data_IF_064252315664
#
_entry.id   IF_064252315664
#
_cell.length_a   1.000
_cell.length_b   1.000
_cell.length_c   1.000
_cell.angle_alpha   90.00
_cell.angle_beta   90.00
_cell.angle_gamma   90.00
#
_symmetry.space_group_name_H-M   'P 1'
#
loop_
_entity.id
_entity.type
_entity.pdbx_description
1 polymer ?
#
# COMPACT_ATOMS: atom_id res chain seq x y z
N UNK A 1 20.89 37.66 -0.52
CA UNK A 1 20.06 36.31 -0.68
C UNK A 1 19.91 35.52 -1.38
N UNK A 2 20.80 35.94 -2.69
CA UNK A 2 20.86 34.62 -3.41
C UNK A 2 21.45 33.20 -3.02
N UNK A 3 22.61 33.75 -2.58
CA UNK A 3 23.66 32.65 -1.28
C UNK A 3 22.93 31.81 -0.48
N UNK A 4 22.01 32.35 0.18
CA UNK A 4 21.00 31.44 1.42
C UNK A 4 20.60 30.13 0.71
N UNK A 5 19.58 30.81 -0.52
CA UNK A 5 18.43 30.19 -1.09
C UNK A 5 19.65 28.68 -1.85
N UNK A 6 20.62 29.37 -2.30
CA UNK A 6 21.55 28.13 -3.10
C UNK A 6 22.38 26.95 -1.77
N UNK A 7 22.54 27.66 -0.80
CA UNK A 7 22.88 26.56 0.05
C UNK A 7 21.19 25.69 0.54
N UNK A 8 20.10 26.70 0.79
CA UNK A 8 19.10 25.56 1.04
C UNK A 8 19.02 24.34 -0.19
N UNK A 9 18.62 25.05 -0.94
CA UNK A 9 18.37 24.04 -2.18
C UNK A 9 19.61 22.82 -2.31
N UNK A 10 21.04 23.02 -1.72
CA UNK A 10 21.93 22.09 -2.00
C UNK A 10 21.80 21.72 -0.80
N UNK A 11 21.85 22.02 0.45
CA UNK A 11 20.77 21.16 1.62
C UNK A 11 20.03 20.08 1.48
N UNK A 12 18.84 20.47 0.77
CA UNK A 12 17.93 19.91 0.63
C UNK A 12 18.12 18.81 -0.13
N UNK A 13 18.69 18.79 -1.30
CA UNK A 13 19.37 17.86 -2.50
C UNK A 13 20.09 17.17 -1.78
N UNK A 14 20.82 17.06 -0.66
CA UNK A 14 21.42 16.06 -0.19
C UNK A 14 21.02 15.45 0.99
N UNK A 15 19.72 15.66 2.06
CA UNK A 15 19.22 14.96 2.80
C UNK A 15 18.24 14.43 2.09
N UNK A 16 18.19 14.70 0.79
CA UNK A 16 16.95 13.80 -0.03
C UNK A 16 17.67 12.80 -1.13
N UNK A 17 19.59 13.15 -0.88
CA UNK A 17 20.56 11.85 -1.44
C UNK A 17 20.67 10.63 -0.57
N UNK A 18 20.73 11.62 0.45
CA UNK A 18 21.17 10.68 2.18
C UNK A 18 20.28 9.95 2.21
N UNK A 19 18.53 10.64 2.14
CA UNK A 19 17.55 9.45 2.94
C UNK A 19 17.00 8.26 2.07
N UNK A 20 17.49 9.10 0.45
CA UNK A 20 17.16 7.75 -0.40
C UNK A 20 18.44 6.37 -0.50
N UNK A 21 19.64 7.40 -0.30
CA UNK A 21 21.04 6.34 0.11
C UNK A 21 20.83 5.76 1.24
N UNK A 22 20.40 5.87 2.68
CA UNK A 22 20.61 5.34 3.99
C UNK A 22 19.56 4.43 3.82
N UNK A 23 18.40 4.40 2.71
CA UNK A 23 17.38 3.64 3.19
C UNK A 23 18.08 2.57 1.86
N UNK A 24 18.83 3.01 1.38
CA UNK A 24 19.34 1.62 0.33
C UNK A 24 20.70 1.41 1.05
N UNK A 25 21.25 1.93 2.05
CA UNK A 25 22.49 1.45 2.61
C UNK A 25 22.68 0.59 3.28
N UNK A 26 21.26 0.84 4.69
CA UNK A 26 20.84 -0.11 5.59
C UNK A 26 19.79 -1.24 5.28
N UNK A 27 19.24 -1.28 4.33
CA UNK A 27 18.45 -1.95 4.18
C UNK A 27 18.55 -2.81 2.06
N UNK A 28 19.48 -2.25 1.54
CA UNK A 28 19.11 -2.40 0.49
C UNK A 28 18.96 -3.77 -0.92
N UNK A 29 20.12 -4.90 -0.40
CA UNK A 29 19.77 -6.37 -0.54
C UNK A 29 18.47 -6.73 -0.03
N UNK A 30 17.88 -6.48 1.64
CA UNK A 30 16.93 -7.44 1.64
C UNK A 30 15.86 -6.29 1.39
N UNK A 31 15.61 -5.46 1.05
CA UNK A 31 14.45 -4.64 0.38
C UNK A 31 14.53 -5.25 -0.79
N UNK A 32 14.91 -5.26 -1.61
CA UNK A 32 15.06 -5.57 -3.27
C UNK A 32 15.14 -7.27 -3.28
N UNK A 33 15.76 -8.02 -2.78
CA UNK A 33 14.82 -9.37 -2.75
C UNK A 33 13.56 -9.79 -2.73
N UNK A 34 13.21 -9.06 -1.10
CA UNK A 34 12.05 -9.35 -0.24
C UNK A 34 10.81 -9.00 -0.80
N UNK A 35 10.99 -7.76 -1.36
CA UNK A 35 9.59 -7.55 -2.64
C UNK A 35 9.44 -7.80 -3.66
N UNK A 36 9.98 -7.48 -4.43
CA UNK A 36 10.28 -7.80 -5.92
C UNK A 36 10.90 -8.60 -6.21
N UNK A 37 11.91 -9.57 -5.78
CA UNK A 37 12.74 -10.66 -6.44
C UNK A 37 12.98 -10.85 -7.49
N UNK A 38 13.24 -9.15 -7.89
CA UNK A 38 13.94 -8.43 -9.04
C UNK A 38 14.92 -8.05 -9.17
N UNK A 39 16.02 -8.18 -10.00
CA UNK A 39 17.23 -7.41 -10.11
C UNK A 39 17.08 -6.20 -10.56
N UNK A 40 16.81 -5.24 -9.38
CA UNK A 40 16.84 -3.65 -9.81
C UNK A 40 18.38 -3.58 -10.10
N UNK A 41 18.85 -3.91 -9.84
CA UNK A 41 20.98 -3.52 -10.00
C UNK A 41 20.83 -3.48 -11.32
N UNK A 42 20.35 -4.15 -12.38
CA UNK A 42 20.26 -3.65 -14.00
C UNK A 42 20.24 -2.26 -14.14
N UNK A 43 18.98 -1.63 -13.55
CA UNK A 43 18.45 -0.04 -13.88
C UNK A 43 19.50 1.06 -13.23
N UNK A 44 20.62 0.62 -12.09
CA UNK A 44 21.41 1.31 -11.37
C UNK A 44 22.89 2.11 -13.02
N UNK A 45 22.85 1.25 -13.78
CA UNK A 45 23.76 1.70 -14.76
C UNK A 45 22.87 1.41 -15.84
N UNK A 46 22.13 2.23 -16.40
CA UNK A 46 21.64 2.52 -17.26
C UNK A 46 22.34 3.62 -18.53
N UNK A 47 22.97 2.98 -19.79
CA UNK A 47 23.50 4.43 -20.66
C UNK A 47 22.29 5.58 -20.48
N UNK A 48 22.69 6.95 -21.02
CA UNK A 48 22.62 8.01 -21.07
C UNK A 48 21.12 8.22 -22.16
N UNK A 49 20.12 8.41 -22.28
CA UNK A 49 19.31 8.48 -23.56
C UNK A 49 19.62 9.36 -24.89
N UNK A 50 20.37 8.99 -25.55
CA UNK A 50 20.77 9.60 -26.91
C UNK A 50 19.68 10.18 -28.10
N UNK A 51 19.48 11.22 -27.42
CA UNK A 51 18.17 11.63 -28.12
C UNK A 51 18.74 12.38 -29.64
N UNK A 52 19.82 12.39 -29.72
CA UNK A 52 20.65 13.29 -30.72
C UNK A 52 20.71 12.60 -32.10
N UNK A 53 19.42 12.13 -33.26
CA UNK A 53 20.12 11.86 -34.11
C UNK A 53 19.09 10.30 -34.38
N UNK A 54 18.36 10.02 -33.75
CA UNK A 54 17.57 9.06 -33.90
C UNK A 54 15.82 9.61 -34.95
N UNK A 55 15.38 8.84 -35.90
CA UNK A 55 14.70 9.51 -36.31
C UNK A 55 13.60 9.88 -35.44
N UNK A 56 12.86 11.14 -35.06
CA UNK A 56 11.81 11.28 -34.22
C UNK A 56 10.71 10.29 -34.49
N UNK A 57 10.47 9.41 -33.59
CA UNK A 57 9.41 9.03 -33.43
C UNK A 57 7.68 9.33 -34.00
N UNK A 58 7.29 8.68 -34.84
CA UNK A 58 5.81 9.81 -35.13
C UNK A 58 4.44 8.84 -34.55
N UNK A 59 4.82 7.23 -33.84
CA UNK A 59 3.93 6.54 -33.63
C UNK A 59 3.84 6.66 -31.94
N UNK A 60 2.25 7.36 -31.39
CA UNK A 60 2.05 7.19 -30.22
C UNK A 60 1.77 6.45 -29.40
N UNK A 61 1.82 4.88 -30.05
CA UNK A 61 1.37 3.67 -29.58
C UNK A 61 2.10 2.75 -30.50
N UNK A 62 2.75 1.74 -28.90
CA UNK A 62 3.76 0.58 -29.54
C UNK A 62 3.66 -0.60 -29.24
N UNK A 63 3.30 -1.24 -29.66
CA UNK A 63 3.20 -2.89 -29.47
C UNK A 63 4.65 -3.72 -29.18
N UNK A 64 4.42 -4.56 -28.06
CA UNK A 64 5.90 -5.22 -27.62
C UNK A 64 5.03 -6.66 -27.12
N UNK A 65 6.35 -7.80 -28.17
CA UNK A 65 5.57 -9.17 -26.88
C UNK A 65 6.18 -9.17 -25.40
N UNK A 66 5.46 -9.31 -24.56
CA UNK A 66 6.10 -10.24 -23.68
C UNK A 66 6.86 -10.99 -23.37
N UNK A 67 8.23 -10.33 -22.72
CA UNK A 67 9.16 -10.99 -22.39
C UNK A 67 8.90 -12.16 -21.12
N UNK A 68 9.47 -13.32 -21.44
CA UNK A 68 8.92 -14.05 -19.95
C UNK A 68 8.09 -14.93 -19.76
N UNK A 69 8.22 -15.91 -19.06
CA UNK A 69 7.51 -17.05 -18.77
C UNK A 69 7.15 -17.09 -17.29
N UNK A 70 7.27 -16.12 -16.96
CA UNK A 70 6.78 -15.74 -15.06
C UNK A 70 5.44 -15.33 -15.39
N UNK A 71 5.12 -15.79 -13.93
CA UNK A 71 3.48 -15.04 -13.80
C UNK A 71 3.88 -13.80 -12.84
N UNK A 72 4.62 -12.39 -13.41
CA UNK A 72 4.94 -11.88 -12.62
C UNK A 72 4.70 -10.22 -13.88
N UNK A 73 4.27 -9.15 -13.36
CA UNK A 73 4.44 -7.91 -14.29
C UNK A 73 4.68 -6.84 -13.24
N UNK A 74 6.17 -6.39 -13.67
CA UNK A 74 6.68 -5.36 -12.73
C UNK A 74 6.90 -4.31 -13.68
N UNK A 75 6.64 -2.82 -13.02
CA UNK A 75 6.48 -1.55 -14.05
C UNK A 75 7.40 -0.47 -13.46
N UNK A 76 8.23 -0.42 -13.92
CA UNK A 76 9.48 0.70 -13.50
C UNK A 76 9.39 1.77 -13.87
N UNK A 77 8.27 2.73 -14.04
CA UNK A 77 8.00 3.63 -15.07
C UNK A 77 7.09 4.38 -14.79
N UNK A 78 6.99 5.68 -14.62
CA UNK A 78 5.69 6.38 -14.41
C UNK A 78 4.36 6.49 -15.53
N UNK A 79 3.53 5.92 -14.97
CA UNK A 79 2.72 5.14 -16.31
C UNK A 79 0.86 4.81 -15.41
N UNK A 80 0.24 4.93 -16.10
CA UNK A 80 -1.09 4.55 -16.03
C UNK A 80 -1.30 2.79 -15.87
N UNK A 81 -1.48 1.79 -15.68
CA UNK A 81 -1.63 0.19 -16.10
C UNK A 81 -2.65 -0.18 -16.03
N UNK A 82 -2.98 -0.84 -17.22
CA UNK A 82 -4.08 -1.35 -17.38
C UNK A 82 -4.10 -2.86 -17.15
N UNK A 83 -4.68 -3.91 -16.57
CA UNK A 83 -4.72 -5.16 -16.91
C UNK A 83 -6.46 -5.31 -16.63
N UNK A 84 -6.88 -6.14 -18.03
CA UNK A 84 -7.87 -6.89 -17.69
C UNK A 84 -8.08 -8.35 -17.95
N UNK A 85 -8.51 -9.23 -16.96
CA UNK A 85 -8.47 -10.51 -17.30
C UNK A 85 -8.85 -10.73 -18.73
N UNK A 86 -8.21 -12.01 -19.59
CA UNK A 86 -9.16 -12.12 -20.98
C UNK A 86 -8.85 -11.77 -21.97
N UNK A 87 -8.03 -10.37 -21.88
CA UNK A 87 -7.56 -9.42 -22.84
C UNK A 87 -6.53 -9.21 -23.37
N UNK A 88 -6.19 -9.43 -24.79
CA UNK A 88 -5.57 -9.04 -25.53
C UNK A 88 -4.19 -10.18 -25.18
N UNK A 89 -3.10 -10.28 -26.27
CA UNK A 89 -1.67 -11.13 -25.85
C UNK A 89 -0.32 -10.20 -25.55
N UNK A 90 -0.64 -9.22 -26.27
CA UNK A 90 0.32 -8.55 -26.15
C UNK A 90 0.50 -7.29 -25.14
N UNK A 91 1.69 -6.70 -25.17
CA UNK A 91 1.46 -5.19 -24.02
C UNK A 91 1.79 -4.23 -25.32
N UNK A 92 0.80 -3.63 -24.57
CA UNK A 92 0.45 -2.32 -25.71
C UNK A 92 0.87 -0.46 -24.73
N UNK A 93 1.77 0.08 -25.30
CA UNK A 93 1.98 0.99 -24.74
C UNK A 93 1.63 2.25 -25.34
N UNK A 94 1.45 3.39 -24.78
CA UNK A 94 0.36 4.65 -25.32
C UNK A 94 1.48 5.80 -24.70
N UNK A 95 1.58 7.15 -25.46
CA UNK A 95 2.37 8.29 -24.91
C UNK A 95 2.90 8.90 -25.99
N UNK A 96 4.00 9.75 -25.12
CA UNK A 96 4.95 10.82 -26.04
C UNK A 96 6.55 9.75 -26.88
N UNK A 97 6.27 9.89 -28.37
CA UNK A 97 6.88 9.00 -29.43
C UNK A 97 8.43 8.85 -28.55
N UNK A 98 8.87 9.83 -28.12
CA UNK A 98 10.66 9.62 -27.95
C UNK A 98 9.99 8.71 -26.72
N UNK A 99 9.60 9.11 -25.32
CA UNK A 99 9.59 8.27 -24.01
C UNK A 99 9.66 6.44 -24.95
N UNK A 100 8.09 6.17 -25.51
CA UNK A 100 7.77 5.18 -25.76
C UNK A 100 8.46 4.17 -26.43
N UNK A 101 9.33 4.88 -27.18
CA UNK A 101 10.47 4.28 -28.54
C UNK A 101 12.01 3.61 -27.02
N UNK A 102 11.83 3.93 -25.96
CA UNK A 102 13.21 3.58 -25.04
C UNK A 102 12.05 2.47 -23.71
N UNK A 103 10.88 2.72 -24.20
CA UNK A 103 10.11 1.38 -23.33
C UNK A 103 11.07 -0.03 -24.05
N UNK A 104 11.05 -0.92 -22.60
CA UNK A 104 11.70 -2.81 -23.07
C UNK A 104 10.94 -3.32 -21.82
N UNK A 105 11.00 -4.81 -22.18
CA UNK A 105 10.35 -5.58 -21.52
C UNK A 105 11.10 -6.60 -21.36
N UNK A 106 11.75 -6.95 -20.31
CA UNK A 106 12.69 -7.67 -19.99
C UNK A 106 12.13 -8.59 -18.92
N UNK A 107 12.22 -10.33 -18.46
CA UNK A 107 11.65 -10.87 -17.16
C UNK A 107 10.55 -10.61 -16.67
N UNK A 108 9.06 -10.14 -17.69
CA UNK A 108 8.51 -8.99 -17.33
C UNK A 108 8.37 -8.10 -16.13
N UNK A 109 9.58 -7.85 -16.10
CA UNK A 109 9.70 -5.96 -15.45
C UNK A 109 9.63 -5.16 -17.36
N UNK A 110 8.46 -4.09 -17.16
CA UNK A 110 8.53 -2.87 -18.15
C UNK A 110 9.45 -1.63 -17.48
N UNK A 111 10.80 -1.29 -18.09
CA UNK A 111 11.65 -0.19 -18.21
C UNK A 111 12.05 0.17 -18.70
N UNK A 112 12.64 1.28 -18.71
CA UNK A 112 13.36 2.04 -19.73
C UNK A 112 14.72 1.28 -19.87
N UNK A 113 15.34 1.58 -21.25
CA UNK A 113 16.24 1.22 -21.64
C UNK A 113 17.67 1.87 -21.31
N UNK A 114 17.52 3.37 -20.82
CA UNK A 114 18.56 4.28 -20.63
C UNK A 114 17.69 4.93 -19.64
N UNK A 115 18.96 5.76 -19.16
CA UNK A 115 18.69 6.95 -18.13
C UNK A 115 18.49 8.61 -19.11
N UNK A 116 17.30 8.92 -19.19
CA UNK A 116 17.14 10.22 -19.69
C UNK A 116 16.78 11.40 -18.34
N UNK A 117 16.54 12.62 -18.57
CA UNK A 117 15.71 13.35 -18.01
C UNK A 117 14.71 13.49 -19.24
N UNK A 118 13.27 13.02 -19.33
CA UNK A 118 12.76 13.05 -19.98
C UNK A 118 11.67 14.13 -19.31
N UNK A 119 11.42 15.56 -19.75
CA UNK A 119 10.56 16.21 -19.38
C UNK A 119 9.14 15.69 -19.50
N UNK A 120 8.80 14.71 -18.38
CA UNK A 120 7.03 14.12 -19.13
C UNK A 120 6.09 15.39 -18.24
N UNK A 121 5.40 15.82 -18.91
CA UNK A 121 4.71 16.94 -18.03
C UNK A 121 3.59 15.99 -17.47
N UNK A 122 3.03 16.71 -16.35
CA UNK A 122 2.17 16.25 -15.32
C UNK A 122 1.06 15.16 -16.05
N UNK A 123 0.57 15.47 -17.28
CA UNK A 123 -0.41 15.43 -18.15
C UNK A 123 0.11 14.19 -19.43
N UNK A 124 1.33 13.60 -19.36
CA UNK A 124 2.20 12.98 -20.14
C UNK A 124 3.02 11.77 -19.91
N UNK A 125 1.64 11.41 -19.08
CA UNK A 125 1.86 9.76 -18.41
C UNK A 125 1.44 9.00 -19.63
N UNK A 126 2.91 7.92 -19.41
CA UNK A 126 2.41 6.72 -20.02
C UNK A 126 1.48 5.81 -19.75
N UNK A 127 0.60 5.12 -20.82
CA UNK A 127 -0.38 4.01 -20.38
C UNK A 127 -0.08 3.03 -21.45
N UNK A 128 -0.22 1.86 -20.40
CA UNK A 128 0.46 0.31 -20.06
C UNK A 128 -0.61 -0.31 -20.60
N UNK A 129 -0.69 -1.29 -21.35
CA UNK A 129 -2.06 -2.36 -21.09
C UNK A 129 -1.00 -3.61 -21.64
N UNK A 130 -1.63 -4.03 -20.11
CA UNK A 130 -0.83 -5.66 -19.87
C UNK A 130 -1.32 -6.64 -21.22
N UNK A 131 -0.91 -7.73 -21.42
CA UNK A 131 -1.41 -8.93 -22.19
C UNK A 131 -2.40 -9.49 -21.32
N UNK A 132 -3.93 -9.47 -21.29
CA UNK A 132 -4.74 -9.82 -20.51
C UNK A 132 -4.95 -11.58 -20.53
N UNK A 133 -4.53 -12.02 -21.87
CA UNK A 133 -4.05 -13.33 -21.61
C UNK A 133 -3.48 -14.35 -21.08
N UNK A 134 -2.74 -13.61 -20.38
CA UNK A 134 -1.80 -14.45 -19.23
C UNK A 134 -2.41 -13.99 -18.10
N UNK A 135 -1.91 -14.74 -17.16
CA UNK A 135 -2.52 -14.99 -15.59
C UNK A 135 -1.23 -14.71 -14.96
N UNK A 136 -1.37 -13.09 -14.08
CA UNK A 136 -0.29 -13.06 -13.29
C UNK A 136 -0.42 -12.80 -11.89
N UNK A 137 -0.35 -13.47 -11.24
CA UNK A 137 0.18 -13.55 -9.40
C UNK A 137 0.31 -12.68 -9.16
N UNK A 138 1.74 -12.12 -10.03
CA UNK A 138 2.13 -10.77 -9.20
C UNK A 138 1.80 -9.48 -9.94
N UNK A 139 2.21 -8.54 -9.53
CA UNK A 139 1.34 -7.15 -10.05
C UNK A 139 2.56 -6.21 -9.13
N UNK A 140 3.53 -5.44 -9.71
CA UNK A 140 4.66 -4.44 -8.88
C UNK A 140 4.25 -3.30 -9.76
N UNK A 141 4.07 -2.00 -9.21
CA UNK A 141 4.41 -0.86 -9.13
C UNK A 141 5.82 -0.39 -8.38
N UNK A 142 6.97 0.00 -9.25
CA UNK A 142 8.38 0.92 -8.97
C UNK A 142 8.03 2.48 -9.32
N UNK A 143 7.49 3.36 -8.53
CA UNK A 143 7.36 4.78 -8.91
C UNK A 143 5.96 5.61 -8.75
N UNK A 144 5.51 5.94 -9.62
CA UNK A 144 4.36 6.83 -9.49
C UNK A 144 3.51 6.25 -10.80
N UNK A 145 1.91 6.59 -9.85
CA UNK A 145 1.32 6.05 -11.57
C UNK A 145 -0.15 5.33 -11.17
N UNK A 146 -1.23 5.04 -11.84
CA UNK A 146 -2.35 4.54 -11.31
C UNK A 146 -2.45 3.04 -11.94
N UNK A 147 -3.05 1.94 -11.78
CA UNK A 147 -3.00 0.47 -11.99
C UNK A 147 -4.19 0.15 -11.71
N UNK A 148 -4.95 0.00 -12.67
CA UNK A 148 -6.17 -1.16 -12.95
C UNK A 148 -6.22 -2.34 -13.17
N UNK A 149 -6.55 -3.57 -12.23
CA UNK A 149 -6.56 -4.63 -12.71
C UNK A 149 -7.95 -4.78 -12.56
N UNK A 150 -8.19 -5.69 -13.70
CA UNK A 150 -9.94 -5.69 -13.55
C UNK A 150 -10.47 -7.56 -13.85
N UNK A 151 -11.22 -8.42 -13.43
CA UNK A 151 -11.67 -9.56 -13.23
C UNK A 151 -10.63 -10.77 -13.18
N UNK A 152 -9.73 -10.10 -12.05
CA UNK A 152 -8.58 -11.21 -11.25
C UNK A 152 -9.65 -12.29 -10.57
N UNK A 153 -8.67 -13.85 -11.54
CA UNK A 153 -9.64 -14.81 -10.87
C UNK A 153 -8.74 -16.03 -10.82
N UNK A 154 -7.74 -16.23 -9.58
CA UNK A 154 -6.82 -17.13 -9.05
C UNK A 154 -6.22 -17.01 -8.03
N UNK A 155 -5.95 -18.44 -7.69
CA UNK A 155 -5.87 -18.94 -5.98
C UNK A 155 -4.98 -18.22 -5.11
N UNK A 156 -4.25 -16.80 -5.84
CA UNK A 156 -3.07 -15.83 -5.73
C UNK A 156 -2.59 -15.00 -5.93
N UNK A 157 -3.07 -13.75 -5.55
CA UNK A 157 -2.52 -12.43 -6.38
C UNK A 157 -1.95 -11.98 -5.09
N UNK A 158 -0.66 -11.24 -5.55
CA UNK A 158 0.19 -10.10 -4.93
C UNK A 158 0.48 -8.96 -5.50
N UNK A 159 0.46 -7.70 -4.88
CA UNK A 159 -0.25 -6.37 -5.31
C UNK A 159 1.23 -5.64 -4.37
N UNK A 160 2.05 -4.79 -4.89
CA UNK A 160 3.28 -4.46 -4.67
C UNK A 160 3.58 -2.98 -5.33
N UNK A 161 3.57 -2.13 -4.19
CA UNK A 161 3.70 -0.78 -4.57
C UNK A 161 5.06 -0.13 -3.80
N UNK A 162 5.94 0.36 -4.31
CA UNK A 162 6.89 1.46 -3.99
C UNK A 162 6.95 2.67 -4.90
N UNK A 163 6.77 3.89 -3.71
CA UNK A 163 6.23 5.12 -4.53
C UNK A 163 5.44 5.46 -3.90
N UNK A 164 4.53 6.39 -4.54
CA UNK A 164 3.23 7.40 -4.42
C UNK A 164 2.44 6.74 -5.72
N UNK A 165 1.69 5.73 -6.04
CA UNK A 165 0.56 4.86 -7.11
C UNK A 165 -0.59 4.30 -6.29
N UNK A 166 -1.59 4.91 -7.39
CA UNK A 166 -3.07 4.30 -6.83
C UNK A 166 -3.41 2.96 -7.22
N UNK A 167 -4.01 2.27 -6.54
CA UNK A 167 -3.94 0.59 -7.53
C UNK A 167 -5.59 0.53 -6.85
N UNK A 168 -6.13 0.09 -8.10
CA UNK A 168 -7.73 -0.63 -7.73
C UNK A 168 -7.60 -1.86 -8.91
N UNK A 169 -8.55 -2.81 -7.89
CA UNK A 169 -8.46 -4.20 -8.63
C UNK A 169 -9.46 -4.49 -8.24
N UNK A 170 -10.24 -5.34 -9.33
CA UNK A 170 -11.72 -6.11 -8.71
C UNK A 170 -11.79 -7.68 -9.22
N UNK A 171 -12.29 -8.69 -8.66
CA UNK A 171 -12.34 -9.97 -9.03
C UNK A 171 -12.51 -11.12 -7.85
N UNK A 172 -11.82 -12.41 -8.08
CA UNK A 172 -11.71 -12.97 -6.80
C UNK A 172 -10.33 -13.88 -6.65
N UNK A 173 -9.77 -13.84 -5.37
CA UNK A 173 -8.68 -14.99 -5.12
C UNK A 173 -9.06 -15.46 -3.81
N UNK A 174 -8.09 -16.63 -3.34
CA UNK A 174 -8.10 -17.19 -2.42
C UNK A 174 -6.93 -16.52 -1.23
N UNK A 175 -5.78 -16.40 -1.73
CA UNK A 175 -4.79 -15.53 -0.94
C UNK A 175 -4.18 -14.13 -1.18
N UNK A 176 -4.32 -13.12 -1.29
CA UNK A 176 -4.10 -11.88 -1.53
C UNK A 176 -2.94 -11.24 -0.41
N UNK A 177 -1.64 -10.94 -1.09
CA UNK A 177 -0.51 -10.04 0.07
C UNK A 177 -0.37 -8.77 -1.14
N UNK A 178 -0.29 -8.00 0.19
CA UNK A 178 -0.52 -6.62 -0.38
C UNK A 178 0.94 -6.21 -0.04
N UNK A 179 1.82 -5.73 -0.63
CA UNK A 179 2.69 -4.86 0.35
C UNK A 179 2.89 -3.75 -0.18
N UNK A 180 3.09 -2.21 0.76
CA UNK A 180 2.83 -1.17 0.48
C UNK A 180 4.06 -0.53 1.17
N UNK A 181 5.15 0.41 0.34
CA UNK A 181 6.57 1.04 0.74
C UNK A 181 5.78 2.44 0.08
N UNK A 182 5.76 3.54 0.68
CA UNK A 182 5.39 4.59 0.59
C UNK A 182 4.06 5.02 0.83
N UNK A 183 3.60 6.23 0.09
CA UNK A 183 2.35 6.96 0.26
C UNK A 183 0.99 6.66 -0.43
N UNK A 184 0.99 5.31 -1.41
CA UNK A 184 0.27 4.60 -2.35
C UNK A 184 -0.99 4.74 -1.38
N UNK A 185 -2.30 4.63 -2.35
CA UNK A 185 -3.84 4.28 -2.01
C UNK A 185 -3.98 2.86 -2.96
N UNK A 186 -4.26 1.81 -2.28
CA UNK A 186 -4.84 0.88 -2.52
C UNK A 186 -6.26 0.71 -2.39
N UNK A 187 -7.50 0.58 -3.45
CA UNK A 187 -9.15 0.18 -3.43
C UNK A 187 -8.58 -1.26 -3.72
N UNK A 188 -8.98 -2.33 -2.75
CA UNK A 188 -9.14 -3.76 -3.06
C UNK A 188 -9.98 -3.95 -2.25
N UNK A 189 -11.06 -3.21 -2.20
CA UNK A 189 -12.39 -3.35 -1.23
C UNK A 189 -13.18 -4.27 -2.71
N UNK A 190 -13.33 -4.48 -3.98
CA UNK A 190 -14.01 -5.10 -4.88
C UNK A 190 -13.15 -6.43 -5.48
N UNK A 191 -12.02 -6.31 -4.40
CA UNK A 191 -11.43 -7.61 -4.91
C UNK A 191 -11.53 -9.03 -3.54
N UNK A 192 -12.22 -10.06 -3.79
CA UNK A 192 -13.02 -11.03 -2.76
C UNK A 192 -11.70 -11.61 -2.31
N UNK A 193 -10.98 -11.90 -1.65
CA UNK A 193 -10.14 -12.73 -1.06
C UNK A 193 -10.64 -13.46 0.36
N UNK A 194 -9.79 -14.90 0.50
CA UNK A 194 -10.33 -15.32 1.86
C UNK A 194 -9.47 -15.26 2.81
N UNK A 195 -7.53 -15.26 2.37
CA UNK A 195 -6.94 -14.78 3.57
C UNK A 195 -6.29 -13.45 2.42
N UNK A 196 -5.94 -12.48 3.62
CA UNK A 196 -5.66 -11.78 3.43
C UNK A 196 -4.02 -11.06 4.01
N UNK A 197 -2.43 -10.94 3.30
CA UNK A 197 -1.43 -10.52 4.34
C UNK A 197 -1.60 -9.21 3.86
N UNK A 198 -1.20 -7.50 4.63
CA UNK A 198 -0.71 -6.73 4.34
C UNK A 198 -0.06 -6.59 5.52
N UNK A 199 1.15 -5.71 4.36
CA UNK A 199 2.05 -5.22 4.84
C UNK A 199 2.57 -3.36 4.57
N UNK A 200 2.44 -2.99 5.61
CA UNK A 200 2.45 -1.02 4.89
C UNK A 200 3.71 -0.96 5.59
N UNK A 201 4.88 -0.17 4.93
CA UNK A 201 5.81 0.50 5.51
C UNK A 201 5.84 2.33 5.10
N UNK A 202 5.19 2.81 5.83
CA UNK A 202 5.28 4.02 5.85
C UNK A 202 3.56 4.65 5.82
N UNK A 203 2.91 6.10 5.03
CA UNK A 203 1.72 6.40 5.11
C UNK A 203 0.85 6.00 4.02
N UNK A 204 0.92 4.61 3.23
CA UNK A 204 -0.33 4.45 2.45
C UNK A 204 -1.76 4.04 3.13
N UNK A 205 -2.56 3.74 2.22
CA UNK A 205 -4.15 3.46 2.31
C UNK A 205 -4.45 2.17 1.84
N UNK A 206 -5.42 1.17 2.25
CA UNK A 206 -5.43 -0.08 1.90
C UNK A 206 -6.72 -0.52 2.22
N UNK A 207 -7.34 -0.58 0.95
CA UNK A 207 -8.86 -0.94 1.32
C UNK A 207 -8.64 -2.35 1.03
N UNK A 208 -9.65 -3.48 1.59
CA UNK A 208 -9.64 -5.16 1.81
C UNK A 208 -10.80 -5.37 1.82
N UNK A 209 -11.21 -6.67 1.66
CA UNK A 209 -11.92 -7.91 1.71
C UNK A 209 -12.04 -8.89 2.32
N UNK A 210 -11.01 -9.42 3.48
CA UNK A 210 -11.35 -10.56 3.47
C UNK A 210 -12.33 -11.31 4.41
N UNK A 211 -12.22 -12.71 4.18
CA UNK A 211 -13.86 -13.53 4.66
C UNK A 211 -13.48 -14.15 5.59
N UNK A 212 -11.77 -15.24 5.48
CA UNK A 212 -11.59 -15.99 6.86
C UNK A 212 -10.65 -15.49 7.44
N UNK A 213 -9.38 -14.48 7.09
CA UNK A 213 -8.55 -14.04 7.77
C UNK A 213 -7.82 -12.57 7.26
N UNK A 214 -7.15 -12.44 8.28
CA UNK A 214 -6.47 -10.83 7.75
C UNK A 214 -5.14 -10.80 8.74
N UNK A 215 -4.01 -10.83 7.56
CA UNK A 215 -2.85 -10.23 9.03
C UNK A 215 -2.46 -8.88 8.22
N UNK A 216 -2.07 -8.26 9.01
CA UNK A 216 -1.86 -6.56 9.16
C UNK A 216 -0.58 -6.58 9.70
N UNK A 217 0.17 -5.77 9.12
CA UNK A 217 1.53 -5.37 9.63
C UNK A 217 1.93 -3.76 9.34
N UNK A 218 2.19 -2.93 10.02
CA UNK A 218 2.09 -1.50 9.81
C UNK A 218 2.80 -0.80 10.56
N UNK A 219 4.42 -0.33 9.45
CA UNK A 219 5.39 0.33 9.80
C UNK A 219 5.14 1.73 9.14
N UNK A 220 4.52 2.54 10.22
CA UNK A 220 4.44 3.86 10.39
C UNK A 220 3.21 4.54 10.49
N UNK A 221 2.29 5.56 9.78
CA UNK A 221 1.31 6.15 9.81
C UNK A 221 0.34 5.76 8.81
N UNK A 222 0.21 4.09 8.06
CA UNK A 222 -0.69 3.89 7.47
C UNK A 222 -1.94 2.79 8.35
N UNK A 223 -2.88 3.43 7.45
CA UNK A 223 -4.36 2.66 7.06
C UNK A 223 -4.53 1.69 6.46
N UNK A 224 -5.66 0.78 7.25
CA UNK A 224 -6.00 -0.45 6.76
C UNK A 224 -7.78 -0.09 6.68
N UNK A 225 -8.95 -0.20 5.69
CA UNK A 225 -9.54 -0.09 5.63
C UNK A 225 -10.53 -1.58 5.49
N UNK A 226 -11.07 -2.16 6.56
CA UNK A 226 -11.71 -3.36 6.00
C UNK A 226 -13.12 -3.07 5.79
N UNK A 227 -13.52 -3.79 4.15
CA UNK A 227 -15.21 -4.00 3.67
C UNK A 227 -15.96 -4.95 4.41
N UNK A 228 -15.26 -5.92 4.79
CA UNK A 228 -16.07 -7.22 5.26
C UNK A 228 -15.19 -7.35 6.97
N UNK A 229 -15.77 -7.82 7.87
CA UNK A 229 -14.99 -8.90 8.84
C UNK A 229 -14.70 -10.05 9.17
N UNK A 230 -13.80 -10.10 8.97
CA UNK A 230 -13.11 -11.80 8.67
C UNK A 230 -13.31 -12.67 10.05
N UNK A 231 -13.35 -13.68 10.43
CA UNK A 231 -13.11 -14.94 11.15
C UNK A 231 -11.92 -14.61 11.79
N UNK A 232 -10.81 -14.01 11.10
CA UNK A 232 -9.58 -14.39 11.83
C UNK A 232 -8.93 -12.54 11.61
N UNK A 233 -8.29 -11.97 12.88
CA UNK A 233 -7.26 -10.81 12.42
C UNK A 233 -6.33 -11.01 13.48
N UNK A 234 -5.09 -11.11 13.02
CA UNK A 234 -3.98 -10.36 13.45
C UNK A 234 -3.57 -9.32 13.34
N UNK A 235 -2.54 -8.48 13.99
CA UNK A 235 -2.50 -7.42 13.48
C UNK A 235 -0.95 -6.66 14.47
N UNK A 236 -0.21 -5.97 13.97
CA UNK A 236 0.97 -5.81 14.23
C UNK A 236 1.26 -4.17 14.03
N UNK A 237 1.17 -3.03 14.61
CA UNK A 237 1.40 -1.87 14.27
C UNK A 237 2.24 -1.13 15.03
N UNK A 238 3.36 -0.59 14.21
CA UNK A 238 4.37 0.00 14.66
C UNK A 238 4.64 1.55 14.48
N UNK A 239 3.79 2.33 14.89
CA UNK A 239 3.61 3.95 15.09
C UNK A 239 2.00 4.36 15.13
N UNK A 240 1.65 5.17 14.53
CA UNK A 240 0.41 5.92 13.99
C UNK A 240 -0.74 4.88 13.32
N UNK A 241 -0.36 4.28 13.20
CA UNK A 241 -1.38 3.38 11.96
C UNK A 241 -2.25 3.00 12.68
N UNK A 242 -3.61 2.96 11.54
CA UNK A 242 -4.89 2.45 12.25
C UNK A 242 -5.52 1.57 11.54
N UNK A 243 -6.06 0.39 11.73
CA UNK A 243 -7.21 -0.23 11.27
C UNK A 243 -8.50 0.42 11.36
N UNK A 244 -9.64 0.37 10.20
CA UNK A 244 -10.87 0.64 10.72
C UNK A 244 -12.00 -0.18 9.75
N UNK A 245 -12.88 -0.51 10.93
CA UNK A 245 -13.62 -1.96 10.71
C UNK A 245 -14.75 -1.52 10.21
N UNK A 246 -15.40 -2.73 9.51
CA UNK A 246 -17.12 -2.25 8.46
C UNK A 246 -17.83 -1.32 9.39
N UNK A 247 -17.86 -1.24 10.61
CA UNK A 247 -18.47 -0.45 11.68
C UNK A 247 -18.16 0.83 12.04
N UNK A 248 -16.80 1.21 11.30
CA UNK A 248 -16.68 2.38 11.83
C UNK A 248 -15.55 2.58 13.13
N UNK A 249 -15.50 1.50 13.84
CA UNK A 249 -14.51 1.05 15.17
C UNK A 249 -13.17 0.80 14.50
N UNK A 250 -12.03 1.79 15.15
CA UNK A 250 -10.57 2.05 14.76
C UNK A 250 -9.70 1.01 15.89
N UNK A 251 -9.26 0.22 15.54
CA UNK A 251 -8.57 -0.49 16.33
C UNK A 251 -6.62 -0.17 15.65
N UNK A 252 -5.65 0.27 16.75
CA UNK A 252 -4.30 1.27 16.33
C UNK A 252 -4.02 2.21 17.03
N UNK A 253 -3.03 3.22 16.69
CA UNK A 253 -2.29 4.22 17.10
C UNK A 253 -2.04 4.52 18.37
N UNK A 254 -1.65 5.60 18.47
CA UNK A 254 -1.34 6.23 19.81
C UNK A 254 -2.42 6.63 20.67
N UNK A 255 -3.35 7.10 20.34
CA UNK A 255 -4.70 7.41 20.78
C UNK A 255 -5.57 6.50 21.39
N UNK A 256 -5.67 5.08 20.59
CA UNK A 256 -5.97 4.09 20.66
C UNK A 256 -5.63 3.47 21.78
N UNK A 257 -4.06 3.48 22.04
CA UNK A 257 -3.13 2.25 22.55
C UNK A 257 -3.56 3.07 24.05
N UNK A 258 -3.50 4.66 24.16
CA UNK A 258 -3.36 5.37 25.48
C UNK A 258 -5.66 5.48 25.82
N UNK A 259 -6.54 5.23 25.09
CA UNK A 259 -7.68 4.93 26.24
C UNK A 259 -7.79 3.55 25.98
N UNK A 260 -7.45 2.70 25.53
CA UNK A 260 -7.62 1.34 25.89
C UNK A 260 -6.94 0.90 27.25
N UNK A 261 -5.57 1.77 27.77
CA UNK A 261 -4.98 1.39 28.40
C UNK A 261 -5.69 1.98 29.90
N UNK A 262 -6.29 3.28 29.48
CA UNK A 262 -7.79 3.83 30.26
C UNK A 262 -8.77 3.51 30.61
N UNK A 263 -8.99 2.76 29.68
CA UNK A 263 -10.63 1.88 29.86
C UNK A 263 -10.04 0.83 30.57
N UNK A 264 -9.06 0.02 30.62
CA UNK A 264 -8.15 -1.32 31.31
C UNK A 264 -8.25 -0.71 32.98
N UNK A 265 -7.53 0.86 33.30
CA UNK A 265 -7.29 1.03 34.43
C UNK A 265 -8.91 1.52 35.26
N UNK A 266 -9.71 2.14 34.37
CA UNK A 266 -11.31 2.39 34.61
C UNK A 266 -11.72 1.12 35.26
N UNK A 267 -11.90 -0.05 34.56
CA UNK A 267 -12.76 -1.22 34.70
C UNK A 267 -11.95 -1.73 36.16
N UNK A 268 -10.60 -1.79 35.99
CA UNK A 268 -9.82 -2.38 37.46
C UNK A 268 -10.27 -1.96 38.66
N UNK A 269 -10.45 -0.34 38.29
CA UNK A 269 -11.17 0.75 39.44
C UNK A 269 -12.27 0.76 39.49
N UNK A 270 -13.52 0.40 38.73
CA UNK A 270 -14.74 0.34 39.23
C UNK A 270 -15.03 -1.00 39.89
N UNK A 271 -14.38 -1.94 38.87
CA UNK A 271 -14.48 -3.55 39.94
C UNK A 271 -13.98 -3.74 40.80
N UNK A 272 -12.91 -3.22 42.23
CA UNK A 272 -12.13 -2.97 42.77
C UNK A 272 -13.01 -1.80 43.74
N UNK A 273 -13.58 -1.24 43.36
CA UNK A 273 -14.79 -0.30 44.26
C UNK A 273 -16.13 -0.95 44.72
N UNK A 274 -16.75 -1.80 43.30
CA UNK A 274 -17.96 -2.45 43.49
C UNK A 274 -17.23 -3.48 44.79
N UNK A 275 -16.70 -4.36 44.68
CA UNK A 275 -16.05 -5.58 45.45
C UNK A 275 -15.98 -5.32 47.10
N UNK A 276 -15.45 -3.52 47.10
CA UNK A 276 -14.77 -2.88 48.35
C UNK A 276 -16.89 -2.57 48.81
N UNK A 277 -18.14 -2.17 48.49
CA UNK A 277 -18.90 -1.90 48.63
C UNK A 277 -20.30 -3.18 48.59
N UNK A 278 -19.37 -4.05 48.51
CA UNK A 278 -20.65 -5.57 48.29
C UNK A 278 -20.11 -6.48 49.09
N UNK A 279 -20.88 -6.26 50.55
CA UNK A 279 -20.58 -7.72 51.31
C UNK A 279 -21.45 -8.52 51.56
N UNK A 280 -22.43 -8.86 50.68
CA UNK A 280 -23.64 -10.04 50.96
C UNK A 280 -23.26 -10.61 48.91
N UNK A 281 -22.74 -11.68 49.18
CA UNK A 281 -22.08 -12.20 48.26
C UNK A 281 -23.19 -13.24 47.59
N UNK A 282 -23.98 -12.88 46.02
CA UNK A 282 -24.14 -13.71 44.67
C UNK A 282 -23.38 -14.17 43.56
N UNK A 283 -21.79 -14.75 43.78
CA UNK A 283 -21.05 -15.19 42.40
C UNK A 283 -21.61 -14.48 41.04
N UNK A 284 -22.79 -15.01 40.85
CA UNK A 284 -23.13 -14.68 39.57
C UNK A 284 -23.73 -13.19 39.42
N UNK A 285 -24.56 -12.66 40.22
CA UNK A 285 -24.80 -11.29 40.01
C UNK A 285 -23.98 -10.26 40.25
N UNK A 286 -22.29 -10.67 40.41
CA UNK A 286 -21.21 -9.55 40.67
C UNK A 286 -20.38 -10.06 38.98
N UNK A 287 -20.97 -11.62 38.65
CA UNK A 287 -19.90 -11.09 37.20
C UNK A 287 -20.83 -10.41 36.37
N UNK A 288 -22.45 -10.72 36.73
CA UNK A 288 -23.62 -10.11 35.55
C UNK A 288 -22.79 -8.57 35.95
N UNK A 289 -22.88 -7.87 36.90
CA UNK A 289 -22.77 -6.29 37.15
C UNK A 289 -21.33 -5.85 36.48
N UNK A 290 -20.24 -6.93 36.61
CA UNK A 290 -19.04 -6.93 36.25
C UNK A 290 -18.86 -6.71 34.55
N UNK A 291 -19.83 -7.72 33.86
CA UNK A 291 -19.70 -7.26 32.49
C UNK A 291 -20.38 -6.07 31.70
N UNK A 292 -22.04 -6.19 32.73
CA UNK A 292 -22.44 -4.79 32.04
C UNK A 292 -21.48 -3.48 32.19
N UNK A 293 -20.76 -3.27 33.59
CA UNK A 293 -19.71 -2.00 33.68
C UNK A 293 -18.99 -2.12 32.70
N UNK A 294 -18.15 -3.36 31.93
CA UNK A 294 -17.44 -3.14 31.03
C UNK A 294 -17.72 -3.07 30.21
N UNK A 295 -19.19 -3.73 29.58
CA UNK A 295 -20.00 -3.14 28.37
C UNK A 295 -19.78 -1.74 28.41
N UNK A 296 -20.30 -1.17 29.27
CA UNK A 296 -21.11 0.58 29.48
C UNK A 296 -19.21 1.28 29.00
N UNK A 297 -18.33 0.86 30.06
CA UNK A 297 -17.24 1.46 29.71
C UNK A 297 -16.46 1.51 28.39
N UNK A 298 -16.62 0.48 27.70
CA UNK A 298 -15.98 0.39 26.12
C UNK A 298 -16.87 1.28 25.35
N UNK A 299 -18.42 1.39 25.41
CA UNK A 299 -19.00 1.95 24.57
C UNK A 299 -19.09 4.02 24.68
N UNK A 300 -18.65 4.03 26.19
CA UNK A 300 -18.30 5.48 26.72
C UNK A 300 -16.90 5.85 25.97
N UNK A 301 -16.08 5.32 26.30
CA UNK A 301 -14.61 5.05 25.41
C UNK A 301 -14.32 5.17 23.79
N UNK A 302 -15.17 4.41 23.30
CA UNK A 302 -15.32 4.28 22.00
C UNK A 302 -16.11 5.65 21.21
N UNK A 303 -17.30 6.44 22.01
CA UNK A 303 -17.80 7.48 22.06
C UNK A 303 -17.01 8.69 21.80
N UNK A 304 -16.29 8.71 23.06
CA UNK A 304 -15.11 10.09 22.92
C UNK A 304 -13.88 10.02 22.00
N UNK A 305 -13.80 8.48 21.96
CA UNK A 305 -12.31 8.31 20.57
C UNK A 305 -13.00 8.66 19.62
N UNK A 306 -14.45 8.70 19.22
CA UNK A 306 -14.74 9.00 18.19
C UNK A 306 -14.94 10.60 17.75
N UNK A 307 -15.43 11.70 19.02
CA UNK A 307 -15.63 12.40 19.34
C UNK A 307 -14.31 13.01 19.01
N UNK A 308 -12.92 13.09 19.53
CA UNK A 308 -11.99 13.38 19.65
C UNK A 308 -11.56 13.45 18.01
N UNK A 309 -11.24 12.20 17.28
CA UNK A 309 -11.06 12.06 15.63
C UNK A 309 -11.92 12.76 14.84
N UNK A 310 -13.00 13.24 15.15
CA UNK A 310 -14.03 14.04 14.57
C UNK A 310 -13.51 15.28 14.60
N UNK A 311 -13.01 16.24 15.45
CA UNK A 311 -11.61 17.02 16.19
C UNK A 311 -10.86 17.49 14.91
N UNK A 312 -9.71 16.40 15.39
CA UNK A 312 -8.93 16.39 14.37
C UNK A 312 -8.51 16.61 12.87
N UNK A 313 -9.73 15.92 12.12
CA UNK A 313 -10.82 16.01 10.77
C UNK A 313 -10.83 17.36 10.33
N UNK A 314 -10.74 18.26 11.30
CA UNK A 314 -11.34 19.86 11.08
C UNK A 314 -10.08 20.38 10.46
N UNK A 315 -10.23 21.38 9.45
CA UNK A 315 -8.92 22.30 9.15
C UNK A 315 -8.51 23.47 9.81
#
# INVERSE_FOLDING_TARGET
MRTKLAIIAVSGLAISAVCLGGAFALGGNAIGNAIFDTDISSMVNLPRCDTTGQPVATATSRSLPWDGNNDRAAIALPANVHYQAGSGDQLVVKGDPDFIAHIRVKDGLVSLDCNGNFHLSKNDRVDVTLPGRRTFKSFALLGTGDVQLSGLSQPEVKVSIAGAGDLQADGKTDNLKVDVKGSGNLKLGDLAAKAVDVDIKGSGKVEVAPQDSLNVDVAGSGTVYLRSEPKKIETSIHGSGNIVHPDGTRQGGRSYERHARAEDAMIRMAVSQALENDSDNDSDDLERAKARLKARIRAHVAQELNRELANEEQP
#
